data_IF_087563347623
#
_entry.id   IF_087563347623
#
_cell.length_a   1.000
_cell.length_b   1.000
_cell.length_c   1.000
_cell.angle_alpha   90.00
_cell.angle_beta   90.00
_cell.angle_gamma   90.00
#
_symmetry.space_group_name_H-M   'P 1'
#
loop_
_entity.id
_entity.type
_entity.pdbx_description
1 polymer ?
#
# COMPACT_ATOMS: atom_id res chain seq x y z
N UNK A 1 -23.43 -31.65 -45.33
CA UNK A 1 -23.91 -30.01 -44.70
C UNK A 1 -24.07 -29.17 -45.85
N UNK A 2 -25.34 -29.25 -46.21
CA UNK A 2 -25.72 -28.47 -47.06
C UNK A 2 -25.00 -26.85 -47.49
N UNK A 3 -24.46 -27.10 -48.93
CA UNK A 3 -24.25 -25.39 -49.06
C UNK A 3 -24.78 -24.32 -48.98
N UNK A 4 -26.06 -24.26 -48.64
CA UNK A 4 -26.90 -23.35 -47.89
C UNK A 4 -26.41 -22.84 -46.47
N UNK A 5 -26.32 -23.95 -45.89
CA UNK A 5 -26.27 -23.74 -44.41
C UNK A 5 -24.64 -22.92 -44.11
N UNK A 6 -23.55 -23.26 -45.02
CA UNK A 6 -22.14 -22.79 -45.34
C UNK A 6 -22.47 -21.65 -45.80
N UNK A 7 -23.47 -21.45 -46.84
CA UNK A 7 -23.59 -19.56 -47.37
C UNK A 7 -24.14 -18.95 -46.30
N UNK A 8 -24.91 -19.15 -45.66
CA UNK A 8 -25.63 -18.35 -44.50
C UNK A 8 -24.97 -18.18 -43.22
N UNK A 9 -23.94 -19.14 -42.96
CA UNK A 9 -22.92 -18.87 -41.76
C UNK A 9 -22.14 -18.11 -42.04
N UNK A 10 -21.69 -17.75 -43.59
CA UNK A 10 -20.80 -17.02 -44.07
C UNK A 10 -21.47 -15.39 -44.18
N UNK A 11 -22.18 -15.41 -44.27
CA UNK A 11 -23.49 -13.91 -44.38
C UNK A 11 -24.22 -13.59 -42.99
N UNK A 12 -23.97 -14.63 -42.30
CA UNK A 12 -24.24 -14.10 -41.00
C UNK A 12 -22.34 -13.55 -40.09
N UNK A 13 -21.31 -14.30 -40.82
CA UNK A 13 -20.19 -13.92 -40.19
C UNK A 13 -19.97 -12.28 -40.56
N UNK A 14 -20.42 -12.45 -41.57
CA UNK A 14 -19.98 -11.01 -42.24
C UNK A 14 -20.80 -9.88 -42.17
N UNK A 15 -22.06 -9.76 -41.26
CA UNK A 15 -22.97 -8.92 -41.21
C UNK A 15 -22.40 -8.30 -39.51
N UNK A 16 -21.78 -9.57 -39.05
CA UNK A 16 -21.25 -9.07 -37.04
C UNK A 16 -20.26 -8.53 -37.36
N UNK A 17 -19.40 -8.28 -38.59
CA UNK A 17 -18.16 -7.95 -39.00
C UNK A 17 -18.14 -6.11 -39.28
N UNK A 18 -19.69 -5.61 -39.72
CA UNK A 18 -19.90 -4.85 -39.90
C UNK A 18 -20.49 -3.79 -38.52
N UNK A 19 -20.60 -4.24 -37.39
CA UNK A 19 -20.79 -3.17 -35.98
C UNK A 19 -19.31 -2.43 -35.82
N UNK A 20 -19.85 -0.98 -36.41
CA UNK A 20 -19.24 0.38 -36.10
C UNK A 20 -18.48 -0.20 -34.45
N UNK A 21 -17.66 -0.18 -34.20
CA UNK A 21 -17.01 -0.21 -33.11
C UNK A 21 -16.92 1.14 -32.54
N UNK A 22 -17.77 1.29 -31.01
CA UNK A 22 -18.18 2.62 -30.62
C UNK A 22 -16.58 3.71 -30.45
N UNK A 23 -17.02 4.59 -31.49
CA UNK A 23 -15.84 5.46 -31.50
C UNK A 23 -16.33 6.40 -29.91
N UNK A 24 -15.30 6.24 -28.87
CA UNK A 24 -15.29 7.04 -28.23
C UNK A 24 -15.40 8.34 -28.45
N UNK A 25 -16.37 8.83 -28.59
CA UNK A 25 -15.94 10.54 -29.03
C UNK A 25 -15.96 11.01 -27.58
N UNK A 26 -14.96 11.36 -27.40
CA UNK A 26 -13.97 12.30 -26.31
C UNK A 26 -14.64 13.90 -26.92
N UNK A 27 -16.05 14.15 -26.28
CA UNK A 27 -16.06 15.68 -26.10
C UNK A 27 -15.37 16.53 -25.54
N UNK A 28 -14.48 17.32 -26.22
CA UNK A 28 -13.40 18.05 -25.66
C UNK A 28 -13.87 18.98 -24.92
N UNK A 29 -13.91 19.27 -23.85
CA UNK A 29 -14.37 20.28 -22.35
C UNK A 29 -14.27 21.58 -23.45
N UNK A 30 -15.00 22.26 -23.76
CA UNK A 30 -15.00 23.62 -24.45
C UNK A 30 -15.60 24.88 -23.77
N UNK A 31 -15.56 24.80 -22.30
CA UNK A 31 -16.46 25.41 -21.92
C UNK A 31 -14.62 26.69 -20.31
N UNK A 32 -15.59 26.81 -20.17
CA UNK A 32 -14.58 28.33 -19.16
C UNK A 32 -13.42 27.32 -18.82
N UNK A 33 -12.12 28.28 -18.90
CA UNK A 33 -10.52 27.66 -18.47
C UNK A 33 -10.59 27.92 -16.97
N UNK A 34 -10.55 26.82 -16.55
CA UNK A 34 -10.04 26.98 -15.09
C UNK A 34 -8.48 26.26 -14.81
N UNK A 35 -7.96 26.71 -13.75
CA UNK A 35 -6.32 25.65 -13.15
C UNK A 35 -6.85 25.95 -12.08
N UNK A 36 -6.02 24.50 -11.49
CA UNK A 36 -6.31 23.92 -10.40
C UNK A 36 -5.58 23.11 -9.71
N UNK A 37 -5.26 22.74 -8.46
CA UNK A 37 -4.45 21.85 -8.28
C UNK A 37 -5.08 20.84 -8.09
N UNK A 38 -4.29 19.65 -8.43
CA UNK A 38 -5.63 18.12 -8.94
C UNK A 38 -6.04 17.67 -7.86
N UNK A 39 -5.23 17.42 -6.56
CA UNK A 39 -5.79 17.16 -4.87
C UNK A 39 -5.94 18.33 -3.99
N UNK A 40 -7.46 18.34 -3.36
CA UNK A 40 -7.45 19.36 -2.55
C UNK A 40 -6.39 19.15 -1.05
N UNK A 41 -6.22 17.71 -1.06
CA UNK A 41 -5.13 17.01 0.23
C UNK A 41 -4.92 16.07 -0.34
N UNK A 42 -3.27 15.63 -0.11
CA UNK A 42 -2.45 14.32 -0.19
C UNK A 42 -1.58 14.18 0.87
N UNK A 43 -1.04 13.14 1.11
CA UNK A 43 0.16 12.45 1.49
C UNK A 43 0.90 12.59 0.51
N UNK A 44 2.18 12.49 0.32
CA UNK A 44 3.19 12.41 0.01
C UNK A 44 4.78 11.62 0.46
N UNK A 45 5.17 10.84 0.08
CA UNK A 45 6.49 10.06 0.67
C UNK A 45 7.54 10.97 0.41
N UNK A 46 8.16 11.09 1.68
CA UNK A 46 9.74 11.83 1.37
C UNK A 46 10.71 10.44 1.42
N UNK A 47 11.55 10.29 0.47
CA UNK A 47 12.44 9.20 0.65
C UNK A 47 13.85 9.87 -0.26
N UNK A 48 14.47 9.16 1.04
CA UNK A 48 16.11 9.60 1.21
C UNK A 48 16.53 10.19 -0.58
N UNK A 49 16.49 9.10 -1.45
CA UNK A 49 16.46 9.51 -2.82
C UNK A 49 15.92 9.74 -4.10
N UNK A 50 14.52 10.25 -3.57
CA UNK A 50 13.70 10.85 -3.97
C UNK A 50 14.04 12.94 -3.79
N UNK A 51 14.33 13.14 -5.34
CA UNK A 51 15.01 14.70 -5.32
C UNK A 51 13.49 15.31 -5.03
N UNK A 52 12.33 15.49 -5.60
CA UNK A 52 11.75 15.98 -5.50
C UNK A 52 9.88 15.25 -5.76
N UNK A 53 9.44 16.02 -4.24
CA UNK A 53 7.98 15.04 -4.64
C UNK A 53 6.98 16.28 -5.63
N UNK A 54 6.24 15.73 -6.63
CA UNK A 54 5.69 16.31 -7.65
C UNK A 54 4.15 16.22 -7.24
N UNK A 55 3.64 17.41 -7.31
CA UNK A 55 2.48 18.07 -6.72
C UNK A 55 2.12 18.64 -8.03
N UNK A 56 0.42 17.74 -8.64
CA UNK A 56 0.32 18.00 -9.91
C UNK A 56 -0.73 19.22 -10.07
N UNK A 57 -0.51 20.50 -10.88
CA UNK A 57 -1.11 21.24 -11.20
C UNK A 57 -2.14 21.06 -12.15
N UNK A 58 -3.51 20.80 -13.14
CA UNK A 58 -4.11 20.63 -13.99
C UNK A 58 -5.07 21.87 -14.66
N UNK A 59 -4.97 22.02 -15.45
CA UNK A 59 -6.15 23.07 -16.57
C UNK A 59 -7.47 22.05 -17.66
N UNK A 60 -8.28 22.79 -17.20
CA UNK A 60 -9.54 22.40 -18.12
C UNK A 60 -9.61 22.59 -19.40
N UNK A 61 -8.47 23.13 -19.99
CA UNK A 61 -8.17 23.93 -21.21
C UNK A 61 -6.85 24.14 -21.47
N UNK A 62 -6.13 23.12 -22.77
CA UNK A 62 -5.08 23.57 -23.55
C UNK A 62 -4.90 24.47 -24.43
N UNK A 63 -4.35 25.38 -24.06
CA UNK A 63 -3.50 26.60 -24.60
C UNK A 63 -2.66 26.62 -25.98
N UNK A 64 -2.51 27.51 -26.87
CA UNK A 64 -1.77 27.39 -27.96
C UNK A 64 -0.27 28.19 -27.48
N UNK A 65 -0.12 28.88 -26.02
CA UNK A 65 0.59 29.53 -25.36
C UNK A 65 0.95 29.24 -23.96
N UNK A 66 2.06 29.46 -23.68
CA UNK A 66 2.53 28.88 -22.36
C UNK A 66 1.53 30.05 -20.96
N UNK A 67 0.94 29.15 -19.83
CA UNK A 67 0.44 30.03 -18.81
C UNK A 67 1.67 30.01 -17.82
N UNK A 68 1.97 31.14 -17.12
CA UNK A 68 2.91 31.26 -16.00
C UNK A 68 1.93 31.73 -14.47
N UNK A 69 2.21 30.96 -13.42
CA UNK A 69 1.28 31.24 -12.51
C UNK A 69 2.34 30.81 -11.62
N UNK A 70 2.28 32.27 -10.09
CA UNK A 70 2.53 32.19 -9.19
C UNK A 70 2.12 30.73 -8.00
N UNK A 71 3.08 30.23 -7.15
CA UNK A 71 3.09 29.66 -6.08
C UNK A 71 3.36 30.07 -4.78
N UNK A 72 1.97 30.19 -3.61
CA UNK A 72 2.52 30.62 -2.71
C UNK A 72 1.83 29.95 -1.37
N UNK A 73 3.03 30.19 -0.15
CA UNK A 73 2.60 29.17 1.08
C UNK A 73 2.01 29.76 1.76
N UNK A 74 0.76 29.13 2.79
CA UNK A 74 -0.13 29.58 3.43
C UNK A 74 -0.04 29.25 5.07
N UNK A 75 1.19 30.39 5.41
CA UNK A 75 1.93 29.77 6.67
C UNK A 75 1.08 29.33 8.12
N UNK A 76 -0.45 30.44 7.89
CA UNK A 76 -1.69 29.95 8.57
C UNK A 76 -1.88 28.47 8.79
N UNK A 77 -1.85 27.84 8.10
CA UNK A 77 -2.24 26.94 7.35
C UNK A 77 -1.58 25.45 7.36
N UNK A 78 -0.45 26.04 7.95
CA UNK A 78 1.29 24.99 7.91
C UNK A 78 1.56 25.18 9.08
N UNK A 79 1.88 23.76 9.65
CA UNK A 79 3.16 23.25 10.74
C UNK A 79 4.42 23.23 10.33
N UNK A 80 4.52 22.35 8.93
CA UNK A 80 6.14 22.37 8.22
C UNK A 80 6.10 23.50 8.40
N UNK A 81 7.68 23.41 8.31
CA UNK A 81 8.64 24.78 8.28
C UNK A 81 9.63 24.67 6.89
N UNK A 82 9.06 25.54 6.02
CA UNK A 82 10.00 25.75 4.87
C UNK A 82 11.65 25.88 5.35
N UNK A 83 12.36 25.49 4.28
CA UNK A 83 13.74 25.27 4.84
C UNK A 83 14.51 24.48 5.68
N UNK A 84 13.28 23.78 6.61
CA UNK A 84 13.61 22.67 7.25
C UNK A 84 13.23 21.80 7.14
N UNK A 85 11.78 21.40 7.04
CA UNK A 85 11.13 20.37 6.31
C UNK A 85 11.12 20.09 5.21
N UNK A 86 10.68 21.08 4.45
CA UNK A 86 11.04 21.01 2.66
C UNK A 86 11.55 22.21 2.18
N UNK A 87 11.54 22.24 0.89
CA UNK A 87 11.23 23.29 -0.02
C UNK A 87 11.18 23.55 -1.38
N UNK A 88 10.27 24.90 -1.55
CA UNK A 88 9.99 24.53 -3.00
C UNK A 88 10.95 24.79 -3.94
N UNK A 89 11.10 24.37 -5.14
CA UNK A 89 11.77 24.43 -6.11
C UNK A 89 11.87 25.93 -6.80
N UNK A 90 10.83 26.36 -7.29
CA UNK A 90 10.04 27.80 -7.64
C UNK A 90 9.04 28.21 -7.23
N UNK A 91 8.72 29.29 -6.99
CA UNK A 91 7.44 30.02 -6.42
C UNK A 91 6.42 30.08 -7.53
N UNK A 92 7.25 29.78 -9.06
CA UNK A 92 6.30 30.06 -10.22
C UNK A 92 5.87 28.77 -10.74
N UNK A 93 4.97 28.36 -11.73
CA UNK A 93 5.08 27.09 -12.65
C UNK A 93 4.59 27.57 -13.93
N UNK A 94 4.76 26.91 -14.73
CA UNK A 94 4.57 27.14 -16.44
C UNK A 94 4.09 25.65 -17.18
N UNK A 95 2.71 26.20 -17.19
CA UNK A 95 1.86 25.09 -17.99
C UNK A 95 2.37 25.44 -19.64
N UNK A 96 3.09 24.37 -20.31
CA UNK A 96 3.23 24.56 -21.41
C UNK A 96 2.57 24.71 -22.79
N UNK A 97 2.25 25.24 -23.96
CA UNK A 97 1.73 25.51 -24.98
C UNK A 97 1.02 24.39 -25.24
N UNK A 98 0.32 23.38 -25.83
CA UNK A 98 -0.14 22.22 -26.04
C UNK A 98 -0.65 21.44 -24.31
N UNK A 99 -0.12 21.59 -23.85
CA UNK A 99 -0.28 20.81 -22.23
C UNK A 99 -1.30 21.60 -21.58
N UNK A 100 -2.16 20.70 -20.64
CA UNK A 100 -2.84 21.02 -19.52
C UNK A 100 -2.65 20.75 -18.00
N UNK A 101 -1.39 20.47 -17.75
CA UNK A 101 -0.76 20.22 -16.79
C UNK A 101 0.36 20.23 -16.50
N UNK A 102 1.11 20.52 -15.02
CA UNK A 102 2.41 20.78 -14.82
C UNK A 102 2.56 20.47 -13.23
N UNK A 103 3.68 19.71 -12.62
CA UNK A 103 3.82 19.62 -11.11
C UNK A 103 4.66 21.06 -10.80
N UNK A 104 4.07 21.39 -9.42
CA UNK A 104 4.80 22.03 -8.80
C UNK A 104 5.99 20.69 -7.56
N UNK A 105 7.60 21.30 -7.87
CA UNK A 105 8.21 20.67 -7.34
C UNK A 105 8.79 20.86 -5.66
N UNK A 106 8.77 19.95 -4.99
CA UNK A 106 8.58 20.53 -3.93
C UNK A 106 10.17 19.61 -3.24
N UNK A 107 11.18 19.84 -2.60
CA UNK A 107 11.95 18.86 -1.99
C UNK A 107 11.85 18.64 -0.58
N UNK A 108 12.06 17.18 -0.15
CA UNK A 108 11.53 17.09 1.32
C UNK A 108 12.92 16.68 1.83
N UNK A 109 13.23 17.48 3.20
CA UNK A 109 14.15 17.13 3.64
C UNK A 109 14.06 15.68 4.72
N UNK A 110 14.23 14.46 4.13
CA UNK A 110 14.55 13.17 5.09
C UNK A 110 14.51 13.41 6.10
N UNK A 111 15.83 13.46 6.74
CA UNK A 111 16.18 13.50 7.47
C UNK A 111 15.72 14.23 9.19
N UNK A 112 15.12 15.43 8.44
CA UNK A 112 14.53 16.37 9.53
C UNK A 112 13.08 15.80 9.62
N UNK A 113 12.18 14.76 9.13
CA UNK A 113 10.84 14.60 9.03
C UNK A 113 11.24 13.09 10.13
N UNK A 114 10.27 13.07 11.26
CA UNK A 114 10.48 11.83 12.28
C UNK A 114 9.19 11.17 11.60
N UNK A 115 9.56 10.15 11.84
CA UNK A 115 8.66 8.87 11.22
C UNK A 115 7.15 8.89 12.34
N UNK A 116 6.83 9.42 12.91
CA UNK A 116 5.52 9.63 14.03
C UNK A 116 5.30 11.18 13.84
N UNK A 117 6.00 11.53 12.90
CA UNK A 117 5.54 13.10 12.61
C UNK A 117 4.22 13.61 11.40
N UNK A 118 3.54 14.50 12.15
CA UNK A 118 2.28 14.88 11.51
C UNK A 118 2.50 16.13 10.63
N UNK A 119 3.44 16.33 9.57
CA UNK A 119 3.89 17.60 9.06
C UNK A 119 3.16 17.85 7.84
N UNK A 120 2.95 18.99 7.71
CA UNK A 120 1.84 19.34 6.77
C UNK A 120 2.43 20.94 5.95
N UNK A 121 1.80 21.42 5.02
CA UNK A 121 1.82 23.37 4.55
C UNK A 121 0.46 23.00 3.32
N UNK A 122 0.03 23.76 3.27
CA UNK A 122 -0.72 24.01 2.70
C UNK A 122 -0.03 25.46 0.96
N UNK A 123 -0.36 24.71 -0.08
CA UNK A 123 -0.12 25.65 -1.29
C UNK A 123 -1.21 26.40 -1.68
N UNK A 124 -1.24 27.62 -1.78
CA UNK A 124 -2.52 28.63 -2.98
C UNK A 124 -1.35 29.02 -4.78
N UNK A 125 -2.30 29.11 -5.34
CA UNK A 125 -2.17 29.07 -6.54
C UNK A 125 -2.54 30.94 -6.69
N UNK A 126 -1.07 31.58 -6.85
CA UNK A 126 -1.98 32.98 -7.29
C UNK A 126 -2.10 33.16 -9.00
N UNK A 127 -3.14 33.27 -9.38
CA UNK A 127 -3.60 33.68 -10.57
C UNK A 127 -4.61 34.88 -10.89
N UNK A 128 -5.38 34.84 -11.79
CA UNK A 128 -6.41 35.72 -11.96
C UNK A 128 -7.75 35.03 -11.78
N UNK A 129 -8.90 35.66 -11.07
CA UNK A 129 -10.47 35.42 -10.38
C UNK A 129 -10.60 34.26 -11.36
N UNK A 130 -11.01 34.95 -13.09
CA UNK A 130 -11.42 34.15 -13.79
C UNK A 130 -10.92 32.94 -14.09
N UNK A 131 -9.83 32.47 -13.90
CA UNK A 131 -9.63 30.94 -13.72
C UNK A 131 -9.24 29.89 -12.40
N UNK A 132 -10.07 31.01 -11.45
CA UNK A 132 -10.34 29.85 -10.43
C UNK A 132 -11.34 29.51 -10.37
N UNK A 133 -11.80 27.91 -9.89
CA UNK A 133 -13.07 27.44 -10.29
C UNK A 133 -13.52 28.07 -8.79
N UNK A 134 -14.98 28.04 -9.00
CA UNK A 134 -15.45 28.31 -7.59
C UNK A 134 -15.68 28.05 -6.47
N UNK A 135 -15.60 26.47 -6.24
CA UNK A 135 -15.64 25.77 -5.73
C UNK A 135 -14.65 25.35 -4.89
N UNK A 136 -13.56 24.75 -5.41
CA UNK A 136 -12.18 23.40 -5.11
C UNK A 136 -10.81 24.05 -6.03
N UNK A 137 -9.53 23.96 -5.47
CA UNK A 137 -8.99 23.77 -6.94
C UNK A 137 -7.33 24.97 -6.18
N UNK A 138 -7.91 26.46 -6.24
CA UNK A 138 -7.12 27.11 -5.85
C UNK A 138 -5.96 26.84 -4.60
N UNK A 139 -6.16 26.02 -3.47
CA UNK A 139 -5.69 25.32 -2.59
C UNK A 139 -5.25 23.99 -2.59
N UNK A 140 -4.48 23.39 -2.16
CA UNK A 140 -3.94 22.45 -1.69
C UNK A 140 -3.04 21.76 -0.40
N UNK A 141 -3.56 20.80 0.66
CA UNK A 141 -2.59 20.71 1.79
C UNK A 141 -2.10 19.45 1.19
N UNK A 142 -1.07 19.76 1.39
CA UNK A 142 0.44 18.63 1.37
C UNK A 142 0.55 18.18 2.82
N UNK A 143 0.77 16.97 2.70
CA UNK A 143 0.89 16.27 4.08
C UNK A 143 2.43 15.09 3.87
N UNK A 144 3.49 15.50 4.72
CA UNK A 144 4.64 14.94 4.30
C UNK A 144 4.71 13.44 4.73
N UNK A 145 5.29 12.67 4.86
CA UNK A 145 5.54 10.61 5.66
C UNK A 145 6.74 10.80 4.92
N UNK A 146 7.83 10.14 6.31
CA UNK A 146 8.81 10.02 6.45
C UNK A 146 8.64 8.38 5.79
N UNK A 147 9.03 8.38 4.54
CA UNK A 147 9.28 7.00 3.61
C UNK A 147 10.54 6.12 3.76
N UNK A 148 10.55 5.27 4.79
CA UNK A 148 12.75 4.46 5.12
C UNK A 148 12.32 3.72 4.02
N UNK A 149 13.63 3.59 3.28
CA UNK A 149 13.76 2.24 2.08
C UNK A 149 13.67 0.92 2.61
N UNK A 150 13.19 0.07 2.18
CA UNK A 150 12.82 -1.18 2.48
C UNK A 150 14.11 -1.77 2.16
N UNK A 151 14.46 -3.24 3.37
CA UNK A 151 15.19 -3.38 3.71
C UNK A 151 14.94 -5.01 4.20
N UNK A 152 15.02 -6.02 3.24
CA UNK A 152 14.16 -7.35 4.12
C UNK A 152 15.48 -7.66 5.24
N UNK A 153 16.13 -7.56 5.15
CA UNK A 153 17.02 -8.15 5.82
C UNK A 153 16.35 -7.44 7.91
N UNK A 154 16.08 -6.36 7.59
CA UNK A 154 15.09 -5.47 8.98
C UNK A 154 14.15 -6.75 9.44
N UNK A 155 13.67 -7.77 8.60
CA UNK A 155 12.77 -8.15 9.25
C UNK A 155 12.98 -9.66 9.07
N UNK A 156 14.30 -10.14 9.33
CA UNK A 156 14.96 -11.20 9.93
C UNK A 156 15.88 -11.06 11.33
N UNK A 157 15.76 -12.34 12.21
CA UNK A 157 16.54 -12.33 13.48
C UNK A 157 15.15 -13.08 14.04
N UNK A 158 15.17 -12.51 15.27
CA UNK A 158 14.06 -12.90 16.68
C UNK A 158 13.12 -11.44 16.27
N UNK A 159 11.60 -12.32 16.18
CA UNK A 159 10.49 -11.79 16.04
C UNK A 159 9.28 -12.05 17.13
N UNK A 160 8.94 -10.88 18.09
CA UNK A 160 7.94 -10.89 19.09
C UNK A 160 6.48 -11.00 17.87
N UNK A 161 6.01 -12.09 17.83
CA UNK A 161 4.73 -12.68 17.07
C UNK A 161 3.86 -12.49 18.57
N UNK A 162 2.45 -11.74 17.88
CA UNK A 162 1.15 -11.15 18.67
C UNK A 162 -0.20 -11.44 18.01
N UNK A 163 -0.86 -12.84 18.38
CA UNK A 163 -2.03 -13.32 17.39
C UNK A 163 -3.14 -13.07 18.04
N UNK A 164 -4.06 -12.62 17.63
CA UNK A 164 -5.60 -13.45 18.33
C UNK A 164 -5.98 -14.26 17.96
N UNK A 165 -5.49 -15.12 17.01
CA UNK A 165 -5.91 -16.64 17.07
C UNK A 165 -5.16 -17.13 18.30
N UNK A 166 -3.86 -17.04 18.50
CA UNK A 166 -3.64 -17.43 19.91
C UNK A 166 -4.18 -16.87 21.52
N UNK A 167 -4.43 -15.73 21.03
CA UNK A 167 -5.67 -15.59 22.20
C UNK A 167 -6.99 -16.07 22.70
N UNK A 168 -7.37 -16.29 21.64
CA UNK A 168 -8.81 -17.19 21.05
C UNK A 168 -8.24 -19.24 21.77
N UNK A 169 -7.09 -19.65 20.93
CA UNK A 169 -7.12 -21.15 20.54
C UNK A 169 -6.07 -21.62 21.87
N UNK A 170 -5.58 -20.39 22.41
CA UNK A 170 -4.44 -20.66 23.48
C UNK A 170 -5.13 -20.05 24.88
N UNK A 171 -5.99 -19.86 25.76
CA UNK A 171 -6.33 -18.80 26.61
C UNK A 171 -5.58 -19.28 28.20
N UNK A 172 -4.81 -20.66 28.13
CA UNK A 172 -4.11 -20.39 29.19
C UNK A 172 -2.41 -20.31 28.80
N UNK A 173 -1.80 -19.69 27.75
CA UNK A 173 -0.98 -19.88 27.13
C UNK A 173 -0.55 -18.25 26.85
N UNK A 174 0.16 -17.55 26.73
CA UNK A 174 0.75 -16.42 25.88
C UNK A 174 -0.09 -16.22 24.47
N UNK A 175 -0.41 -15.45 24.37
CA UNK A 175 -1.35 -14.71 23.24
C UNK A 175 -0.08 -14.24 22.00
N UNK A 176 1.46 -13.97 22.89
CA UNK A 176 2.92 -13.44 22.17
C UNK A 176 3.91 -14.76 22.24
N UNK A 177 4.39 -15.33 21.18
CA UNK A 177 5.41 -15.70 20.29
C UNK A 177 6.49 -14.95 20.35
N UNK A 178 7.80 -16.03 21.04
CA UNK A 178 9.34 -15.49 20.17
C UNK A 178 9.59 -16.27 19.38
N UNK A 179 9.80 -15.82 17.89
CA UNK A 179 10.01 -16.73 16.90
C UNK A 179 11.34 -16.20 15.97
N UNK A 180 11.87 -17.06 15.54
CA UNK A 180 12.90 -16.37 14.23
C UNK A 180 12.51 -16.56 12.80
N UNK A 181 13.07 -15.13 12.56
CA UNK A 181 12.60 -15.81 10.71
C UNK A 181 13.79 -15.56 10.18
N UNK A 182 13.99 -16.12 8.88
CA UNK A 182 15.27 -16.05 7.67
C UNK A 182 14.44 -15.78 6.41
N UNK A 183 15.75 -15.31 5.53
CA UNK A 183 15.21 -14.76 4.35
C UNK A 183 15.04 -16.51 3.26
N UNK A 184 14.23 -16.61 2.66
CA UNK A 184 13.92 -17.77 1.76
C UNK A 184 14.93 -17.91 0.45
N UNK A 185 15.30 -18.63 0.70
CA UNK A 185 16.65 -19.17 -0.21
C UNK A 185 16.39 -19.00 -1.78
N UNK A 186 15.40 -19.23 -2.09
CA UNK A 186 14.59 -18.80 -3.62
C UNK A 186 14.11 -17.95 -3.72
N UNK A 187 13.44 -17.79 -3.22
CA UNK A 187 11.91 -16.35 -3.30
C UNK A 187 12.22 -15.22 -2.86
N UNK A 188 12.81 -14.12 -4.02
CA UNK A 188 12.81 -13.22 -3.71
C UNK A 188 11.72 -11.84 -2.54
N UNK A 189 11.79 -10.79 -1.88
CA UNK A 189 11.31 -10.14 -0.84
C UNK A 189 10.48 -10.98 -0.04
N UNK A 190 10.79 -12.31 0.07
CA UNK A 190 10.43 -13.43 1.03
C UNK A 190 11.20 -13.92 2.06
N UNK A 191 10.77 -14.00 3.59
CA UNK A 191 10.84 -14.60 4.64
C UNK A 191 10.30 -16.13 5.23
N UNK A 192 10.79 -16.76 5.91
CA UNK A 192 10.19 -17.73 6.64
C UNK A 192 10.29 -17.44 8.01
N UNK A 193 9.25 -17.52 8.45
CA UNK A 193 8.66 -17.74 9.66
C UNK A 193 8.88 -19.00 10.31
N UNK A 194 9.97 -19.20 11.09
CA UNK A 194 10.18 -20.64 11.87
C UNK A 194 9.08 -20.80 12.80
N UNK A 195 8.45 -21.59 12.87
CA UNK A 195 7.58 -22.25 14.43
C UNK A 195 7.05 -20.89 14.62
N UNK A 196 5.71 -20.84 13.24
CA UNK A 196 5.03 -19.53 13.65
C UNK A 196 3.92 -19.61 14.92
N UNK A 197 2.94 -20.26 14.82
CA UNK A 197 1.80 -20.83 15.58
C UNK A 197 2.54 -21.85 16.52
N UNK A 198 2.83 -22.66 16.30
CA UNK A 198 3.28 -24.26 16.71
C UNK A 198 4.87 -24.06 16.14
N UNK A 199 5.52 -25.14 17.45
CA UNK A 199 6.53 -25.29 17.03
C UNK A 199 6.63 -26.72 15.63
N UNK A 200 7.90 -26.21 14.96
CA UNK A 200 8.05 -27.47 13.52
C UNK A 200 6.63 -27.55 12.57
N UNK A 201 6.28 -25.93 12.79
CA UNK A 201 5.51 -25.25 11.12
C UNK A 201 6.04 -23.76 11.25
N UNK A 202 6.36 -23.79 10.05
CA UNK A 202 6.88 -22.65 9.34
C UNK A 202 6.01 -22.03 8.04
N UNK A 203 5.87 -20.85 7.94
CA UNK A 203 5.37 -20.23 7.33
C UNK A 203 5.94 -19.16 6.27
N UNK A 204 5.63 -18.94 5.12
CA UNK A 204 6.21 -17.65 4.21
C UNK A 204 5.46 -16.41 4.69
N UNK A 205 6.36 -15.09 4.64
CA UNK A 205 5.40 -13.95 3.91
C UNK A 205 6.22 -13.08 3.15
N UNK A 206 5.89 -12.74 1.61
CA UNK A 206 6.43 -12.15 0.95
C UNK A 206 6.10 -10.45 1.08
N UNK A 207 6.82 -9.60 0.43
CA UNK A 207 7.02 -8.34 1.20
C UNK A 207 6.73 -7.67 -0.77
N UNK A 208 5.76 -6.45 -0.63
CA UNK A 208 5.55 -5.90 -1.75
C UNK A 208 5.62 -4.37 -1.45
N UNK A 209 7.14 -3.85 -1.66
CA UNK A 209 7.57 -2.39 -1.49
C UNK A 209 7.45 -1.55 -2.32
N UNK A 210 6.56 -1.71 -3.73
CA UNK A 210 6.42 -1.09 -4.71
C UNK A 210 5.83 0.06 -4.60
N UNK A 211 4.92 0.12 -3.39
CA UNK A 211 4.17 1.16 -2.97
C UNK A 211 4.77 1.86 -1.94
N UNK A 212 5.34 3.18 -1.87
CA UNK A 212 5.83 3.26 0.28
C UNK A 212 5.01 3.71 0.70
N UNK A 213 3.80 4.03 0.06
CA UNK A 213 2.82 4.62 0.51
C UNK A 213 1.32 3.62 1.57
N UNK A 214 1.86 2.34 0.96
CA UNK A 214 0.91 1.04 1.40
C UNK A 214 1.57 0.13 0.60
N UNK A 215 3.21 -0.40 1.78
CA UNK A 215 3.80 -1.61 1.36
C UNK A 215 3.00 -2.72 2.39
N UNK A 216 2.87 -3.60 1.28
CA UNK A 216 2.03 -4.67 1.47
C UNK A 216 2.71 -5.98 1.66
N UNK A 217 2.02 -6.74 2.63
CA UNK A 217 2.56 -8.28 3.00
C UNK A 217 1.68 -9.19 2.49
N UNK A 218 1.84 -9.81 1.74
CA UNK A 218 1.23 -11.56 1.86
C UNK A 218 1.14 -12.88 2.39
N UNK A 219 0.44 -13.73 2.18
CA UNK A 219 1.02 -14.93 2.78
C UNK A 219 0.28 -16.09 1.65
N UNK A 220 1.05 -16.50 1.26
CA UNK A 220 0.69 -17.93 -0.04
C UNK A 220 0.11 -18.68 0.49
N UNK A 221 -1.75 -19.05 -0.43
CA UNK A 221 -2.52 -20.16 -0.15
C UNK A 221 -1.92 -21.23 0.38
N UNK A 222 -2.77 -21.86 1.32
CA UNK A 222 -2.84 -23.72 1.94
C UNK A 222 -1.37 -23.80 2.55
N UNK A 223 -0.03 -22.99 2.76
CA UNK A 223 0.41 -23.05 4.11
C UNK A 223 0.19 -23.56 5.44
N UNK A 224 0.58 -24.59 6.08
CA UNK A 224 0.34 -25.27 7.62
C UNK A 224 0.72 -24.65 8.59
N UNK A 225 -0.21 -24.06 9.63
CA UNK A 225 0.53 -23.58 10.61
C UNK A 225 0.60 -24.36 11.98
N UNK A 226 -0.27 -25.58 11.99
CA UNK A 226 -0.33 -26.65 13.17
C UNK A 226 -0.59 -27.60 12.71
N UNK A 227 -1.19 -28.79 13.26
CA UNK A 227 -1.86 -29.45 13.59
C UNK A 227 -2.94 -29.62 14.08
N UNK A 228 -4.65 -30.04 13.90
CA UNK A 228 -5.80 -29.47 14.67
C UNK A 228 -5.90 -29.96 16.34
N UNK A 229 -5.21 -30.83 16.14
CA UNK A 229 -5.84 -31.44 17.98
C UNK A 229 -4.81 -30.60 18.69
N UNK A 230 -3.20 -29.88 18.58
CA UNK A 230 -2.86 -29.14 19.56
C UNK A 230 -3.66 -27.99 19.78
N UNK A 231 -4.66 -27.04 18.91
CA UNK A 231 -5.20 -26.45 19.09
C UNK A 231 -7.04 -26.48 19.59
N UNK A 232 -7.66 -27.54 19.15
CA UNK A 232 -8.88 -27.67 19.48
C UNK A 232 -9.40 -28.99 20.27
N UNK A 233 -7.63 -29.64 20.28
CA UNK A 233 -8.11 -31.05 20.98
C UNK A 233 -8.50 -32.33 20.30
N UNK A 234 -8.90 -32.15 18.95
CA UNK A 234 -9.75 -33.12 17.94
C UNK A 234 -9.62 -32.62 16.97
N UNK A 235 -9.62 -33.93 15.94
CA UNK A 235 -9.27 -33.50 14.33
C UNK A 235 -10.49 -33.36 13.62
N UNK A 236 -10.83 -32.30 12.82
CA UNK A 236 -12.35 -31.90 11.85
C UNK A 236 -12.00 -32.68 11.05
N UNK A 237 -10.88 -32.42 10.12
CA UNK A 237 -10.75 -32.90 8.80
C UNK A 237 -8.89 -33.27 8.36
N UNK A 238 -7.99 -32.79 7.82
CA UNK A 238 -6.99 -33.63 7.40
C UNK A 238 -5.64 -33.59 8.52
N UNK A 239 -6.42 -33.16 9.69
CA UNK A 239 -5.29 -33.02 10.90
C UNK A 239 -4.38 -31.87 10.15
N UNK A 240 -5.06 -30.79 9.92
CA UNK A 240 -4.12 -29.65 9.60
C UNK A 240 -5.25 -28.32 9.63
N UNK A 241 -4.38 -27.32 10.18
CA UNK A 241 -4.52 -26.30 10.38
C UNK A 241 -3.94 -25.34 9.01
N UNK A 242 -4.70 -24.88 8.08
CA UNK A 242 -4.14 -23.90 7.46
C UNK A 242 -4.03 -22.57 7.63
N UNK A 243 -3.11 -21.69 6.60
CA UNK A 243 -3.07 -20.17 6.48
C UNK A 243 -3.16 -19.21 5.52
N UNK A 244 -3.39 -18.39 4.96
CA UNK A 244 -3.58 -17.63 3.85
C UNK A 244 -3.70 -16.18 4.53
N UNK A 245 -3.65 -15.14 3.69
CA UNK A 245 -3.50 -14.00 3.57
C UNK A 245 -5.46 -14.04 3.66
N UNK A 246 -5.87 -13.19 4.59
CA UNK A 246 -7.11 -12.70 4.69
C UNK A 246 -8.00 -12.09 3.58
N UNK A 247 -8.80 -12.44 2.75
CA UNK A 247 -10.01 -11.85 1.89
C UNK A 247 -10.42 -10.33 2.39
N UNK A 248 -10.53 -10.14 3.83
CA UNK A 248 -10.96 -9.16 4.66
C UNK A 248 -9.90 -7.97 4.77
N UNK A 249 -9.33 -8.02 4.64
CA UNK A 249 -8.26 -6.65 5.00
C UNK A 249 -6.61 -7.02 4.18
N UNK A 250 -6.25 -6.17 3.63
CA UNK A 250 -4.48 -5.79 3.98
C UNK A 250 -3.73 -6.05 4.46
N UNK A 251 -2.94 -6.29 4.08
CA UNK A 251 -1.79 -6.69 5.54
C UNK A 251 -0.72 -5.87 5.06
N UNK A 252 -0.18 -4.53 6.13
CA UNK A 252 1.03 -3.71 5.68
C UNK A 252 2.19 -4.47 6.73
N UNK A 253 3.71 -3.97 5.84
CA UNK A 253 5.01 -3.58 7.29
C UNK A 253 5.23 -2.45 6.69
N UNK A 254 5.82 -1.89 7.99
CA UNK A 254 6.92 -0.48 8.19
C UNK A 254 8.36 -0.99 8.24
N UNK A 255 8.73 -0.02 7.23
CA UNK A 255 10.26 -0.21 6.73
C UNK A 255 11.13 0.40 8.27
N UNK A 256 10.30 1.68 8.33
CA UNK A 256 11.45 2.30 9.46
C UNK A 256 11.05 1.94 10.88
N UNK A 257 9.97 1.20 10.99
CA UNK A 257 9.78 0.38 12.69
C UNK A 257 10.42 -0.81 12.81
N UNK A 258 10.62 -1.86 11.29
CA UNK A 258 10.74 -3.12 11.32
C UNK A 258 9.80 -4.03 12.36
N UNK A 259 8.57 -3.82 11.59
CA UNK A 259 7.52 -4.51 12.35
C UNK A 259 6.33 -4.39 11.20
N UNK A 260 5.16 -5.34 11.22
CA UNK A 260 4.14 -5.68 10.11
C UNK A 260 2.45 -5.81 11.18
N UNK A 261 2.04 -5.21 10.47
CA UNK A 261 0.50 -6.20 10.51
C UNK A 261 0.07 -7.05 9.41
N UNK A 262 -0.37 -8.25 10.16
CA UNK A 262 -0.91 -9.31 9.76
C UNK A 262 -2.38 -9.69 9.73
N UNK A 263 -3.26 -9.48 8.83
CA UNK A 263 -4.58 -10.49 8.71
C UNK A 263 -4.74 -11.37 7.74
N UNK A 264 -4.87 -12.92 8.67
CA UNK A 264 -4.63 -14.22 7.81
C UNK A 264 -6.47 -14.83 8.07
N UNK A 265 -6.57 -15.59 7.11
CA UNK A 265 -7.21 -16.21 7.34
C UNK A 265 -6.96 -17.95 7.11
N UNK A 266 -7.74 -18.37 8.78
CA UNK A 266 -7.06 -19.82 9.34
C UNK A 266 -8.43 -20.78 8.79
N UNK A 267 -7.94 -21.85 7.97
CA UNK A 267 -9.14 -23.13 7.70
C UNK A 267 -8.64 -24.67 7.85
N UNK A 268 -9.55 -25.37 7.36
CA UNK A 268 -9.77 -26.91 7.81
C UNK A 268 -10.22 -27.56 6.49
N UNK A 269 -9.12 -28.26 5.90
CA UNK A 269 -9.20 -28.95 5.19
C UNK A 269 -9.77 -30.50 4.80
N UNK A 270 -10.72 -31.51 4.12
CA UNK A 270 -10.52 -32.70 4.49
C UNK A 270 -10.84 -33.11 3.26
N UNK A 271 -9.78 -34.00 2.82
CA UNK A 271 -9.48 -34.76 1.56
C UNK A 271 -8.91 -33.54 0.01
N UNK A 272 -8.45 -32.81 0.38
CA UNK A 272 -8.12 -31.59 -0.03
C UNK A 272 -9.25 -30.53 -0.19
N UNK A 273 -10.34 -30.42 0.32
CA UNK A 273 -11.61 -29.77 0.33
C UNK A 273 -11.92 -28.95 1.48
N UNK A 274 -12.08 -28.04 1.09
CA UNK A 274 -12.13 -27.18 2.55
C UNK A 274 -13.34 -27.28 3.47
N UNK A 275 -13.30 -27.82 4.45
CA UNK A 275 -14.33 -28.06 5.35
C UNK A 275 -15.15 -26.76 6.47
N UNK A 276 -14.27 -26.13 6.27
CA UNK A 276 -14.53 -24.73 7.15
C UNK A 276 -13.34 -23.77 7.39
N UNK A 277 -13.69 -22.22 7.78
CA UNK A 277 -12.82 -21.29 8.01
C UNK A 277 -12.92 -21.34 9.17
N UNK A 278 -11.91 -21.38 10.37
CA UNK A 278 -11.73 -21.49 11.56
C UNK A 278 -12.28 -19.69 11.78
N UNK A 279 -11.59 -18.54 11.23
CA UNK A 279 -11.76 -17.09 11.12
C UNK A 279 -10.40 -16.90 10.47
N UNK A 280 -10.71 -15.30 10.93
CA UNK A 280 -10.16 -14.40 10.55
C UNK A 280 -8.86 -14.20 11.89
N UNK A 281 -8.04 -13.93 11.56
CA UNK A 281 -7.30 -13.27 12.42
C UNK A 281 -5.64 -12.49 12.53
N UNK A 282 -5.81 -11.07 13.07
CA UNK A 282 -4.94 -10.23 13.32
C UNK A 282 -3.97 -10.41 13.83
N UNK A 283 -2.74 -10.30 13.70
CA UNK A 283 -1.26 -10.91 13.67
C UNK A 283 -0.66 -9.11 13.57
N UNK A 284 0.28 -9.27 14.80
CA UNK A 284 1.55 -8.26 14.66
C UNK A 284 2.98 -8.83 14.91
N UNK A 285 3.82 -8.79 14.07
CA UNK A 285 5.17 -8.70 14.36
C UNK A 285 5.82 -8.12 14.46
N UNK A 286 6.76 -7.81 15.40
CA UNK A 286 8.00 -6.69 16.03
C UNK A 286 9.41 -7.31 15.61
N UNK A 287 10.26 -6.96 14.77
CA UNK A 287 11.32 -7.49 14.63
C UNK A 287 12.35 -6.23 16.01
N UNK A 288 13.25 -7.73 17.07
CA UNK A 288 13.66 -7.29 18.13
C UNK A 288 15.32 -7.30 17.83
N UNK A 289 15.73 -6.81 19.18
CA UNK A 289 17.52 -7.12 19.07
C UNK A 289 17.51 -8.76 19.61
N UNK A 290 19.02 -9.07 19.57
CA UNK A 290 19.32 -10.30 20.55
C UNK A 290 18.83 -10.17 22.00
N UNK A 291 19.60 -9.10 22.16
CA UNK A 291 19.65 -8.62 23.25
C UNK A 291 18.51 -8.86 24.17
N UNK A 292 17.22 -8.22 23.12
CA UNK A 292 15.49 -8.33 24.13
C UNK A 292 14.88 -9.39 23.92
N UNK A 293 15.63 -9.91 23.06
CA UNK A 293 15.45 -11.67 22.81
C UNK A 293 15.43 -12.64 23.73
N UNK A 294 17.15 -12.33 24.53
CA UNK A 294 17.49 -12.56 25.44
C UNK A 294 16.88 -12.75 26.73
N UNK A 295 16.13 -11.66 27.10
CA UNK A 295 15.38 -10.91 27.78
C UNK A 295 14.21 -11.29 27.93
N UNK A 296 13.47 -11.24 27.24
CA UNK A 296 11.98 -11.68 27.30
C UNK A 296 12.16 -13.35 27.31
N UNK A 297 13.23 -14.12 27.23
CA UNK A 297 13.30 -15.81 27.37
C UNK A 297 13.40 -16.35 28.73
N UNK A 298 14.60 -14.86 29.50
CA UNK A 298 14.54 -15.52 30.87
C UNK A 298 13.60 -14.79 31.82
N UNK A 299 12.96 -13.61 31.52
CA UNK A 299 12.23 -13.23 32.19
C UNK A 299 9.96 -13.51 32.05
N UNK A 300 10.23 -13.44 30.79
CA UNK A 300 8.76 -14.34 30.67
C UNK A 300 8.43 -15.47 30.13
N UNK A 301 9.50 -15.91 29.94
CA UNK A 301 9.37 -17.52 29.27
C UNK A 301 9.03 -17.53 28.19
N UNK A 302 9.31 -16.81 27.08
CA UNK A 302 8.30 -16.85 25.91
C UNK A 302 9.89 -17.53 25.04
#
# INVERSE_FOLDING_TARGET
MSKHIINTIILLCAVLCIVPGCKESYTEYSDAEYVMFADSIRTYPVQKDVEYIRIPVVSTVKCSYDRTFGVEIIDKESNAIETLHYRLASNTITIPAGENRVDVLVHGYYDNIGVTDSLGFTLSLVMPDQLEMPMYGRKTSVVLMKSCPFDINGFTGWCVLSSTFLQTYNPYGSYQRLIRTSLHPTKENTIICHNWMLNGYDVTLTFHPEDPMSPLVTMDEGQIMSDEGSFFGQTHGDDRILVRSSRLADSYFYPCGNYLYIWTEMYVKNLGETVGTVGHFYNVMEWISDEEAERLQREEGM
#
